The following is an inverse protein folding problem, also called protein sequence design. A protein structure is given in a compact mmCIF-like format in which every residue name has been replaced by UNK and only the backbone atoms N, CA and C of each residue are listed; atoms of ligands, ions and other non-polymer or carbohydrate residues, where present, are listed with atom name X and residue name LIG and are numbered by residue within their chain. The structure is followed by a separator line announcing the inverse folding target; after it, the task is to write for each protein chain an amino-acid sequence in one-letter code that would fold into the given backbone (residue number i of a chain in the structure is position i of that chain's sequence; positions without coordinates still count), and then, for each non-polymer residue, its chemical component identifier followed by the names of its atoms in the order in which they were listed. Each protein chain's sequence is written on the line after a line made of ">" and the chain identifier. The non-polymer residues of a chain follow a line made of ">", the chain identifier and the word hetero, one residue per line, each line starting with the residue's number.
data_IF_036944451629
#
_entry.id   IF_036944451629
#
_cell.length_a   1.000
_cell.length_b   1.000
_cell.length_c   1.000
_cell.angle_alpha   90.00
_cell.angle_beta   90.00
_cell.angle_gamma   90.00
#
_symmetry.space_group_name_H-M   'P 1'
#
loop_
_entity.id
_entity.type
_entity.pdbx_description
1 polymer ?
#
# COMPACT_ATOMS: atom_id res chain seq x y z
N UNK A 1 -18.49 -15.98 -17.02
CA UNK A 1 -16.98 -16.47 -16.67
C UNK A 1 -16.29 -15.14 -17.68
N UNK A 2 -16.58 -15.00 -18.57
CA UNK A 2 -16.27 -14.33 -20.12
C UNK A 2 -15.82 -12.92 -19.60
N UNK A 3 -16.85 -11.87 -18.87
CA UNK A 3 -16.74 -10.56 -19.06
C UNK A 3 -15.72 -10.20 -17.62
N UNK A 4 -15.63 -10.53 -16.82
CA UNK A 4 -14.20 -10.75 -15.60
C UNK A 4 -13.06 -10.52 -16.86
N UNK A 5 -12.77 -11.48 -17.40
CA UNK A 5 -11.17 -11.55 -18.60
C UNK A 5 -10.87 -10.51 -18.67
N UNK A 6 -12.59 -10.17 -19.58
CA UNK A 6 -12.15 -8.71 -20.23
C UNK A 6 -12.02 -7.59 -19.33
N UNK A 7 -12.47 -7.32 -18.57
CA UNK A 7 -12.25 -6.46 -17.78
C UNK A 7 -10.68 -6.44 -17.16
N UNK A 8 -10.53 -7.45 -16.12
CA UNK A 8 -8.78 -7.37 -15.84
C UNK A 8 -8.07 -7.42 -16.43
N UNK A 9 -7.79 -7.89 -18.11
CA UNK A 9 -6.99 -7.53 -19.38
C UNK A 9 -7.10 -5.95 -19.33
N UNK A 10 -8.20 -5.25 -19.39
CA UNK A 10 -8.12 -4.26 -19.46
C UNK A 10 -7.44 -3.46 -18.59
N UNK A 11 -7.51 -3.37 -17.11
CA UNK A 11 -7.05 -3.09 -16.21
C UNK A 11 -5.51 -3.09 -16.60
N UNK A 12 -5.19 -4.39 -16.91
CA UNK A 12 -3.85 -5.12 -17.02
C UNK A 12 -2.92 -3.71 -17.80
N UNK A 13 -3.70 -3.70 -18.92
CA UNK A 13 -2.86 -2.78 -19.84
C UNK A 13 -3.21 -1.30 -20.11
N UNK A 14 -4.09 -0.91 -19.19
CA UNK A 14 -4.36 0.15 -18.36
C UNK A 14 -3.04 0.82 -17.38
N UNK A 15 -2.84 0.16 -16.22
CA UNK A 15 -1.83 0.03 -15.49
C UNK A 15 -0.35 -0.17 -15.41
N UNK A 16 -0.17 -1.16 -17.44
CA UNK A 16 0.99 -1.13 -17.40
C UNK A 16 1.49 -0.73 -18.79
N UNK A 17 1.12 0.77 -18.74
CA UNK A 17 1.35 1.84 -19.57
C UNK A 17 0.91 3.02 -19.03
N UNK A 18 -0.33 3.93 -20.08
CA UNK A 18 -0.37 5.21 -19.84
C UNK A 18 -1.20 5.17 -18.57
N UNK A 19 -1.80 4.48 -17.93
CA UNK A 19 -2.17 4.45 -16.17
C UNK A 19 -0.89 4.49 -15.11
N UNK A 20 0.24 4.02 -15.14
CA UNK A 20 1.51 3.75 -14.60
C UNK A 20 1.83 5.19 -14.49
N UNK A 21 2.02 5.53 -16.14
CA UNK A 21 2.91 7.13 -15.54
C UNK A 21 1.74 8.22 -14.97
N UNK A 22 1.12 7.63 -15.15
CA UNK A 22 -0.03 9.11 -14.52
C UNK A 22 -0.11 8.96 -13.26
N UNK A 23 -0.71 8.01 -12.65
CA UNK A 23 -0.79 7.32 -11.02
C UNK A 23 0.70 7.19 -10.49
N UNK A 24 2.13 7.00 -10.85
CA UNK A 24 3.15 7.14 -10.72
C UNK A 24 3.35 8.53 -10.51
N UNK A 25 3.08 9.53 -11.25
CA UNK A 25 3.29 10.96 -11.12
C UNK A 25 2.13 11.89 -9.82
N UNK A 26 1.38 11.11 -10.03
CA UNK A 26 0.18 11.45 -8.69
C UNK A 26 0.60 10.91 -7.51
N UNK A 27 1.23 10.00 -6.97
CA UNK A 27 1.37 9.08 -6.13
C UNK A 27 3.19 9.20 -5.66
N UNK A 28 3.82 10.25 -6.50
CA UNK A 28 5.24 10.49 -6.11
C UNK A 28 4.70 11.95 -6.32
N UNK A 29 6.63 12.48 -6.04
CA UNK A 29 6.73 13.67 -5.84
C UNK A 29 7.04 14.77 -7.07
N UNK A 30 6.17 14.60 -8.10
CA UNK A 30 6.03 14.91 -9.46
C UNK A 30 4.53 16.19 -9.33
N UNK A 31 5.06 17.52 -9.70
CA UNK A 31 4.27 18.83 -10.01
C UNK A 31 3.31 18.20 -11.13
N UNK A 32 1.86 18.35 -10.45
CA UNK A 32 1.02 17.76 -10.92
C UNK A 32 0.09 18.82 -10.33
N UNK A 33 -1.82 19.04 -11.96
CA UNK A 33 -2.25 20.16 -11.87
C UNK A 33 -3.42 19.89 -10.33
N UNK A 34 -4.09 20.46 -10.33
CA UNK A 34 -5.06 21.21 -9.45
C UNK A 34 -5.80 19.86 -8.77
N UNK A 35 -6.52 19.51 -9.48
CA UNK A 35 -7.64 18.04 -9.42
C UNK A 35 -6.31 17.28 -9.15
N UNK A 36 -5.57 16.80 -9.15
CA UNK A 36 -4.70 15.58 -9.08
C UNK A 36 -3.67 16.06 -8.01
N UNK A 37 -3.37 16.82 -7.78
CA UNK A 37 -3.01 17.32 -5.98
C UNK A 37 -4.01 16.80 -5.27
N UNK A 38 -5.68 17.88 -5.02
CA UNK A 38 -6.57 17.03 -4.67
C UNK A 38 -6.37 15.33 -4.18
N UNK A 39 -6.50 14.64 -5.58
CA UNK A 39 -6.36 13.00 -5.93
C UNK A 39 -5.13 12.27 -4.55
N UNK A 40 -3.89 13.33 -4.53
CA UNK A 40 -3.11 12.64 -3.77
C UNK A 40 -3.15 13.25 -2.39
N UNK A 41 -3.79 14.05 -2.33
CA UNK A 41 -4.03 14.30 -1.09
C UNK A 41 -4.91 13.41 -0.07
N UNK A 42 -6.27 13.56 -1.20
CA UNK A 42 -7.16 12.35 -0.91
C UNK A 42 -6.85 11.14 -0.62
N UNK A 43 -5.54 10.31 -1.14
CA UNK A 43 -5.35 9.33 -0.97
C UNK A 43 -4.12 8.91 0.05
N UNK A 44 -3.47 9.80 0.30
CA UNK A 44 -2.63 9.91 1.62
C UNK A 44 -3.33 10.10 2.28
N UNK A 45 -4.43 10.78 2.74
CA UNK A 45 -5.84 10.39 4.34
C UNK A 45 -5.97 9.35 4.16
N UNK A 46 -6.77 8.89 2.85
CA UNK A 46 -6.95 7.29 3.00
C UNK A 46 -6.08 6.12 3.52
N UNK A 47 -4.63 6.41 3.02
CA UNK A 47 -3.87 5.49 3.54
C UNK A 47 -3.55 5.41 4.96
N UNK A 48 -3.51 6.43 5.43
CA UNK A 48 -3.49 6.84 6.94
C UNK A 48 -4.00 6.44 7.56
N UNK A 49 -5.62 6.73 7.18
CA UNK A 49 -6.62 5.94 7.79
C UNK A 49 -7.05 4.40 7.85
N UNK A 50 -6.21 3.99 6.65
CA UNK A 50 -6.24 2.67 6.90
C UNK A 50 -5.19 1.87 7.47
N UNK A 51 -3.49 2.35 7.82
CA UNK A 51 -2.92 2.16 8.65
C UNK A 51 -3.25 2.16 10.11
N UNK A 52 -3.82 3.13 10.65
CA UNK A 52 -4.18 3.47 11.75
C UNK A 52 -5.28 2.74 12.47
N UNK A 53 -6.25 2.06 11.38
CA UNK A 53 -7.51 0.84 11.82
C UNK A 53 -7.21 -0.16 12.03
N UNK A 54 -5.49 -0.54 11.12
CA UNK A 54 -4.98 -1.94 10.63
C UNK A 54 -4.28 -2.02 12.07
N UNK A 55 -3.44 -0.97 12.94
CA UNK A 55 -2.83 -1.30 13.88
C UNK A 55 -3.47 -1.17 15.19
N UNK A 56 -4.51 -0.72 15.00
CA UNK A 56 -5.69 -0.50 15.71
C UNK A 56 -6.15 -1.65 16.14
N UNK A 57 -6.42 -2.51 15.11
CA UNK A 57 -7.35 -3.96 15.01
C UNK A 57 -6.27 -4.79 15.44
N UNK A 58 -4.96 -4.68 15.16
CA UNK A 58 -3.99 -6.01 15.83
C UNK A 58 -3.55 -5.55 16.65
N UNK A 59 -3.85 -4.29 17.30
CA UNK A 59 -3.27 -4.44 19.11
C UNK A 59 -4.58 -4.82 19.91
N UNK A 60 -5.97 -5.02 19.24
CA UNK A 60 -6.93 -5.32 20.16
C UNK A 60 -7.01 -6.93 20.33
N UNK A 61 -6.44 -7.83 18.98
CA UNK A 61 -5.74 -8.94 19.04
C UNK A 61 -4.67 -9.53 19.82
N UNK A 62 -3.86 -9.16 20.16
CA UNK A 62 -2.84 -9.03 21.24
C UNK A 62 -3.70 -8.86 22.33
N UNK A 63 -4.17 -10.41 22.76
CA UNK A 63 -4.42 -10.24 24.20
C UNK A 63 -2.75 -10.76 24.90
N UNK A 64 -2.71 -10.25 26.18
CA UNK A 64 -1.59 -10.24 26.98
C UNK A 64 -1.40 -11.77 27.43
N UNK A 65 0.05 -12.06 26.58
CA UNK A 65 0.19 -13.32 26.68
C UNK A 65 1.82 -13.07 27.71
N UNK A 66 1.71 -13.46 29.28
CA UNK A 66 2.45 -13.41 30.43
C UNK A 66 3.02 -12.04 30.67
N UNK A 67 2.57 -10.83 31.59
CA UNK A 67 3.50 -10.12 32.67
C UNK A 67 4.59 -9.43 32.22
N UNK A 68 4.30 -8.88 30.57
CA UNK A 68 5.29 -7.74 30.18
C UNK A 68 4.59 -6.52 30.06
N UNK A 69 4.44 -5.89 31.60
CA UNK A 69 3.80 -4.50 31.31
C UNK A 69 4.47 -3.37 30.56
N UNK A 70 5.85 -3.59 29.87
CA UNK A 70 6.56 -2.59 29.29
C UNK A 70 6.47 -2.68 28.13
N UNK A 71 5.33 -3.58 27.41
CA UNK A 71 5.77 -3.52 25.73
C UNK A 71 4.18 -2.58 25.10
N UNK A 72 4.49 -1.34 24.81
CA UNK A 72 3.27 -0.34 24.83
C UNK A 72 3.29 0.20 23.39
N UNK A 73 4.05 0.03 22.56
CA UNK A 73 4.62 0.77 21.58
C UNK A 73 5.12 -0.11 20.14
N UNK A 74 5.03 -1.86 20.06
CA UNK A 74 5.54 -2.23 19.06
C UNK A 74 4.22 -3.43 18.65
N UNK A 75 3.93 -3.39 17.61
CA UNK A 75 3.17 -4.40 17.17
C UNK A 75 3.82 -5.63 16.99
N UNK A 76 3.07 -6.67 17.64
CA UNK A 76 4.25 -7.98 17.10
C UNK A 76 4.16 -8.52 15.51
N UNK A 77 5.41 -9.36 14.91
CA UNK A 77 4.97 -9.23 13.57
C UNK A 77 4.34 -9.98 12.95
N UNK A 78 3.26 -8.96 12.16
CA UNK A 78 1.77 -9.60 11.75
C UNK A 78 2.15 -9.51 10.28
N UNK A 79 1.74 -10.43 9.40
CA UNK A 79 1.48 -11.22 8.18
C UNK A 79 0.48 -10.06 7.22
N UNK A 80 0.94 -9.18 6.80
CA UNK A 80 -0.33 -8.56 5.88
C UNK A 80 -0.40 -9.10 3.70
N UNK A 81 -1.45 -8.45 3.75
CA UNK A 81 -1.32 -8.75 2.05
C UNK A 81 -2.21 -7.68 1.85
N UNK A 82 -1.04 -6.78 1.01
CA UNK A 82 -1.90 -5.75 0.18
C UNK A 82 -2.10 -5.98 -1.17
N UNK A 83 -3.15 -6.12 -1.46
CA UNK A 83 -3.83 -6.72 -2.72
C UNK A 83 -4.19 -5.65 -3.85
N UNK A 84 -3.36 -5.24 -4.82
CA UNK A 84 -3.98 -4.07 -5.82
C UNK A 84 -2.65 -2.74 -4.96
N UNK A 85 -1.20 -3.12 -4.78
CA UNK A 85 -0.40 -2.73 -4.13
C UNK A 85 0.04 -1.05 -4.94
N UNK A 86 -0.63 -0.78 -5.93
CA UNK A 86 0.04 -0.11 -6.69
C UNK A 86 1.68 0.31 -6.43
N UNK A 87 1.79 1.80 -6.18
CA UNK A 87 3.36 1.92 -6.24
C UNK A 87 3.89 1.79 -4.78
N UNK A 88 3.48 0.71 -3.83
CA UNK A 88 3.99 0.00 -2.65
C UNK A 88 3.89 1.16 -1.40
N UNK A 89 2.80 2.32 -1.63
CA UNK A 89 2.96 3.29 -0.48
C UNK A 89 2.11 2.80 0.99
N UNK A 90 1.25 2.04 0.28
CA UNK A 90 0.71 1.49 1.74
C UNK A 90 1.55 0.04 2.57
N UNK A 91 1.89 -0.03 1.32
CA UNK A 91 3.26 -1.81 1.71
C UNK A 91 4.49 -1.33 2.24
N UNK A 92 4.73 0.11 2.09
CA UNK A 92 6.16 0.39 2.40
C UNK A 92 5.43 1.15 3.96
N UNK A 93 4.29 1.50 4.31
CA UNK A 93 3.84 2.09 5.55
C UNK A 93 4.16 1.06 6.89
N UNK A 94 3.40 0.12 6.37
CA UNK A 94 3.13 -1.14 7.09
C UNK A 94 4.55 -2.04 7.29
N UNK A 95 5.10 -2.11 6.59
CA UNK A 95 6.47 -2.10 6.87
C UNK A 95 7.47 -1.43 7.61
N UNK A 96 7.33 -0.48 7.47
CA UNK A 96 8.21 0.62 8.69
C UNK A 96 7.85 0.36 9.98
N UNK A 97 6.24 0.19 9.96
CA UNK A 97 6.32 -0.46 11.63
C UNK A 97 5.97 -1.95 12.29
N UNK A 98 6.76 -2.58 11.39
CA UNK A 98 7.63 -4.07 11.64
C UNK A 98 6.66 -5.40 11.17
N UNK A 99 5.24 -4.89 10.28
CA UNK A 99 4.58 -6.01 9.64
C UNK A 99 5.74 -6.71 8.77
N UNK A 100 5.11 -7.62 8.57
CA UNK A 100 5.56 -8.49 7.07
C UNK A 100 4.56 -8.53 6.36
N UNK A 101 5.07 -7.71 5.08
CA UNK A 101 4.13 -7.22 3.76
C UNK A 101 4.03 -7.89 2.54
N UNK A 102 2.96 -8.79 2.44
CA UNK A 102 3.38 -9.43 0.66
C UNK A 102 2.33 -8.50 0.14
N UNK A 103 3.05 -7.77 -1.05
CA UNK A 103 2.33 -6.78 -1.56
C UNK A 103 2.31 -7.39 -3.03
N UNK A 104 1.00 -7.18 -4.28
CA UNK A 104 1.06 -8.04 -5.11
C UNK A 104 0.07 -6.95 -6.22
N UNK A 105 0.55 -7.13 -7.08
CA UNK A 105 -0.24 -5.77 -8.12
C UNK A 105 -0.78 -6.66 -9.55
N UNK A 106 -1.53 -6.56 -10.05
CA UNK A 106 -1.65 -7.39 -11.49
C UNK A 106 -0.84 -6.37 -12.31
N UNK A 107 -0.08 -4.92 -12.31
CA UNK A 107 0.57 -4.71 -13.50
C UNK A 107 1.77 -4.46 -12.84
N UNK A 108 2.60 -5.00 -13.77
CA UNK A 108 4.32 -5.44 -13.65
C UNK A 108 4.92 -4.62 -13.48
N UNK A 109 4.94 -3.15 -14.08
CA UNK A 109 5.01 -1.75 -13.93
C UNK A 109 4.72 -1.45 -12.68
N UNK A 110 3.28 -1.41 -11.72
CA UNK A 110 3.53 -1.17 -10.42
C UNK A 110 4.09 -1.86 -9.72
N UNK A 111 4.20 -3.01 -9.64
CA UNK A 111 5.12 -4.58 -8.79
C UNK A 111 6.60 -4.06 -9.00
N UNK A 112 6.87 -3.19 -10.21
CA UNK A 112 8.44 -3.05 -10.14
C UNK A 112 9.05 -1.89 -9.40
N UNK A 113 7.63 -0.83 -9.29
CA UNK A 113 8.21 0.56 -8.70
C UNK A 113 7.42 0.40 -7.22
N UNK A 114 6.53 -0.49 -6.54
CA UNK A 114 6.63 -1.04 -5.47
C UNK A 114 8.29 -1.38 -4.64
N UNK A 115 8.77 -2.59 -5.42
CA UNK A 115 10.08 -2.94 -5.05
C UNK A 115 11.25 -1.74 -5.49
N UNK A 116 11.29 -1.01 -5.97
CA UNK A 116 12.05 0.36 -6.06
C UNK A 116 12.24 1.12 -4.92
N UNK A 117 10.65 1.05 -4.74
CA UNK A 117 10.55 2.57 -3.42
C UNK A 117 11.19 1.44 -1.91
N UNK A 118 10.67 0.15 -2.10
CA UNK A 118 11.00 -0.22 -0.74
C UNK A 118 12.67 -0.41 -0.73
N UNK A 119 13.54 -0.65 -2.10
CA UNK A 119 15.13 -0.58 -1.94
C UNK A 119 15.24 0.51 -1.56
N UNK A 120 14.90 1.49 -1.85
CA UNK A 120 15.03 2.95 -1.60
C UNK A 120 15.06 3.32 -0.14
N UNK A 121 13.97 2.81 0.33
CA UNK A 121 13.76 2.85 1.45
C UNK A 121 14.94 2.28 2.83
N UNK A 122 15.45 1.74 2.51
CA UNK A 122 16.33 1.02 3.36
C UNK A 122 15.73 -0.85 3.92
#
# INVERSE_FOLDING_TARGET
>A
MELSHNHKSRLLAYFDGQGFERWSAIYGDAEVSRIRRTIRQGHARMLALAEQWLCEALRADDRPTTNDQLSSSVLGPSSVLDAGCGTGLLSLALARRGMHVTAVDIAPQMVAAAAAALHDAG
#
